data_IF_656178196296
#
_entry.id   IF_656178196296
#
_cell.length_a   1.000
_cell.length_b   1.000
_cell.length_c   1.000
_cell.angle_alpha   90.00
_cell.angle_beta   90.00
_cell.angle_gamma   90.00
#
_symmetry.space_group_name_H-M   'P 1'
#
loop_
_entity.id
_entity.type
_entity.pdbx_description
1 polymer ?
#
# COMPACT_ATOMS: atom_id res chain seq x y z
N UNK A 1 7.46 37.36 -27.88
CA UNK A 1 8.53 36.88 -27.08
C UNK A 1 7.26 35.76 -26.10
N UNK A 2 7.08 34.66 -26.57
CA UNK A 2 6.38 33.59 -25.81
C UNK A 2 6.96 32.30 -25.76
N UNK A 3 8.15 31.96 -24.65
CA UNK A 3 8.64 30.98 -25.07
C UNK A 3 9.43 30.37 -23.69
N UNK A 4 9.02 31.19 -22.64
CA UNK A 4 9.38 30.63 -21.13
C UNK A 4 8.40 29.79 -20.28
N UNK A 5 7.05 30.12 -20.57
CA UNK A 5 6.29 29.45 -19.68
C UNK A 5 5.69 28.35 -19.85
N UNK A 6 5.91 27.33 -20.80
CA UNK A 6 5.46 26.35 -21.23
C UNK A 6 5.57 24.88 -20.75
N UNK A 7 6.90 25.22 -20.17
CA UNK A 7 7.90 24.34 -19.47
C UNK A 7 7.55 23.56 -18.22
N UNK A 8 6.81 24.58 -17.13
CA UNK A 8 6.84 23.85 -16.35
C UNK A 8 5.31 23.17 -15.65
N UNK A 9 4.87 22.96 -16.57
CA UNK A 9 3.61 21.71 -16.07
C UNK A 9 3.54 20.18 -16.38
N UNK A 10 5.14 20.26 -16.02
CA UNK A 10 5.37 18.41 -16.21
C UNK A 10 6.64 18.36 -15.27
N UNK A 11 7.02 18.66 -14.57
CA UNK A 11 8.03 18.85 -13.41
C UNK A 11 8.02 17.72 -12.62
N UNK A 12 7.87 16.47 -12.61
CA UNK A 12 7.85 15.17 -12.04
C UNK A 12 8.54 16.12 -10.35
N UNK A 13 7.74 15.52 -9.55
CA UNK A 13 8.13 16.10 -8.30
C UNK A 13 10.30 15.49 -8.04
N UNK A 14 10.69 16.80 -7.14
CA UNK A 14 12.16 16.21 -7.57
C UNK A 14 12.33 14.78 -6.94
N UNK A 15 13.11 13.99 -7.30
CA UNK A 15 12.95 12.59 -7.05
C UNK A 15 13.74 12.80 -5.15
N UNK A 16 12.83 11.76 -4.52
CA UNK A 16 12.75 11.70 -2.84
C UNK A 16 14.84 11.50 -2.54
N UNK A 17 15.27 12.45 -1.89
CA UNK A 17 16.64 12.21 -1.98
C UNK A 17 16.68 10.36 -0.76
N UNK A 18 17.88 9.87 -0.89
CA UNK A 18 17.96 8.87 -0.69
C UNK A 18 17.99 8.56 0.99
N UNK A 19 17.73 7.73 1.78
CA UNK A 19 17.60 7.98 3.08
C UNK A 19 19.31 7.92 3.39
N UNK A 20 19.36 8.60 4.40
CA UNK A 20 21.15 8.35 5.24
C UNK A 20 21.59 6.80 5.14
N UNK A 21 22.87 6.76 4.48
CA UNK A 21 23.09 5.65 4.05
C UNK A 21 23.48 4.76 5.47
N UNK A 22 23.99 5.01 6.31
CA UNK A 22 23.98 4.51 7.83
C UNK A 22 22.59 4.22 8.42
N UNK A 23 21.54 4.68 8.65
CA UNK A 23 20.34 4.29 8.84
C UNK A 23 19.56 3.31 7.89
N UNK A 24 20.26 3.07 6.45
CA UNK A 24 19.76 2.38 5.35
C UNK A 24 20.11 0.65 5.80
N UNK A 25 21.96 1.19 6.24
CA UNK A 25 22.57 0.01 6.65
C UNK A 25 22.36 -0.65 7.78
N UNK A 26 21.49 0.10 8.86
CA UNK A 26 21.16 -0.29 10.15
C UNK A 26 19.28 -1.02 9.50
N UNK A 27 19.01 -0.40 9.13
CA UNK A 27 17.47 -0.74 8.41
C UNK A 27 17.61 -2.52 7.55
N UNK A 28 18.55 -2.49 6.55
CA UNK A 28 18.71 -3.82 5.81
C UNK A 28 18.99 -4.67 7.53
N UNK A 29 19.71 -4.53 8.16
CA UNK A 29 20.32 -5.39 8.92
C UNK A 29 19.40 -6.05 9.79
N UNK A 30 18.30 -5.25 10.48
CA UNK A 30 17.44 -4.97 10.88
C UNK A 30 15.92 -6.43 10.39
N UNK A 31 16.01 -5.69 9.31
CA UNK A 31 15.06 -6.61 8.30
C UNK A 31 15.50 -8.13 7.94
N UNK A 32 16.78 -8.03 7.92
CA UNK A 32 17.65 -9.49 7.37
C UNK A 32 17.94 -10.43 9.15
N UNK A 33 17.38 -9.72 9.80
CA UNK A 33 17.74 -10.85 11.02
C UNK A 33 16.07 -11.07 11.47
N UNK A 34 14.82 -10.24 11.14
CA UNK A 34 13.57 -10.40 11.25
C UNK A 34 13.04 -10.49 10.27
N UNK A 35 13.90 -11.34 9.41
CA UNK A 35 12.78 -11.63 7.65
C UNK A 35 11.37 -11.84 8.10
N UNK A 36 10.15 -11.98 7.52
CA UNK A 36 8.81 -12.22 7.59
C UNK A 36 8.71 -13.44 7.47
N UNK A 37 7.95 -14.26 7.72
CA UNK A 37 7.93 -15.61 7.48
C UNK A 37 7.01 -15.71 6.25
N UNK A 38 6.69 -16.88 6.15
CA UNK A 38 6.05 -17.00 4.25
C UNK A 38 4.40 -16.97 5.23
N UNK A 39 3.92 -17.31 6.45
CA UNK A 39 2.33 -17.35 6.72
C UNK A 39 2.02 -15.49 7.01
N UNK A 40 3.30 -14.74 7.79
CA UNK A 40 3.13 -13.22 7.99
C UNK A 40 3.26 -12.67 6.37
N UNK A 41 3.70 -12.73 4.92
CA UNK A 41 3.27 -12.27 4.02
C UNK A 41 2.61 -12.83 3.42
N UNK A 42 1.76 -14.15 3.63
CA UNK A 42 0.45 -14.10 2.92
C UNK A 42 -0.61 -13.54 3.35
N UNK A 43 -0.02 -13.45 5.23
CA UNK A 43 -1.45 -12.62 5.66
C UNK A 43 -1.50 -11.29 5.25
N UNK A 44 -0.44 -10.30 4.83
CA UNK A 44 -0.27 -8.87 4.62
C UNK A 44 -0.53 -8.59 3.12
N UNK A 45 -0.73 -9.46 2.43
CA UNK A 45 -0.80 -10.00 0.79
C UNK A 45 -2.74 -9.89 1.41
N UNK A 46 -2.89 -10.70 1.95
CA UNK A 46 -4.40 -11.04 2.25
C UNK A 46 -5.66 -9.73 2.63
N UNK A 47 -4.58 -9.29 3.74
CA UNK A 47 -5.07 -7.62 3.84
C UNK A 47 -4.98 -6.12 3.23
N UNK A 48 -3.87 -6.91 2.39
CA UNK A 48 -3.67 -5.89 1.11
C UNK A 48 -4.94 -6.27 0.08
N UNK A 49 -4.94 -6.90 -0.04
CA UNK A 49 -6.35 -7.47 -1.50
C UNK A 49 -7.65 -7.04 -0.41
N UNK A 50 -7.54 -7.06 0.58
CA UNK A 50 -8.80 -6.49 1.82
C UNK A 50 -8.87 -5.07 1.58
N UNK A 51 -7.81 -4.49 1.98
CA UNK A 51 -7.65 -3.15 1.75
C UNK A 51 -8.33 -2.59 0.46
N UNK A 52 -7.73 -3.18 -0.77
CA UNK A 52 -7.92 -2.70 -2.29
C UNK A 52 -9.29 -3.30 -2.41
N UNK A 53 -10.39 -4.15 -2.10
CA UNK A 53 -11.28 -4.31 -2.30
C UNK A 53 -12.26 -3.15 -1.25
N UNK A 54 -11.93 -3.23 -0.26
CA UNK A 54 -12.52 -2.16 0.74
C UNK A 54 -12.30 -0.75 0.06
N UNK A 55 -11.70 0.08 -0.68
CA UNK A 55 -11.26 0.96 -1.59
C UNK A 55 -12.32 1.34 -2.72
N UNK A 56 -11.89 0.34 -3.36
CA UNK A 56 -12.83 0.26 -4.27
C UNK A 56 -14.35 0.02 -3.98
N UNK A 57 -14.70 -0.92 -3.20
CA UNK A 57 -16.49 -0.38 -2.79
C UNK A 57 -16.89 1.20 -2.59
N UNK A 58 -15.97 1.60 -1.83
CA UNK A 58 -15.64 2.86 -1.43
C UNK A 58 -16.01 4.03 -2.91
N UNK A 59 -15.02 3.68 -3.99
CA UNK A 59 -15.13 4.74 -4.95
C UNK A 59 -16.47 4.49 -5.62
N UNK A 60 -17.28 3.15 -5.32
CA UNK A 60 -18.40 2.95 -6.20
C UNK A 60 -19.65 3.51 -4.67
N UNK A 61 -19.48 4.03 -3.84
CA UNK A 61 -20.49 4.56 -2.85
C UNK A 61 -20.90 3.22 -1.57
N UNK A 62 -20.20 2.52 -2.43
CA UNK A 62 -20.30 1.44 -0.69
C UNK A 62 -19.83 1.40 0.62
N UNK A 63 -20.11 1.81 1.27
CA UNK A 63 -19.57 1.83 2.56
C UNK A 63 -20.39 1.00 3.61
N UNK A 64 -19.36 0.98 4.74
CA UNK A 64 -19.99 0.43 6.17
C UNK A 64 -20.75 1.97 6.81
N UNK A 65 -21.69 1.55 7.18
CA UNK A 65 -22.63 2.85 8.10
C UNK A 65 -23.17 2.24 9.26
N UNK A 66 -22.53 1.90 10.09
CA UNK A 66 -22.74 0.92 11.21
C UNK A 66 -24.22 1.14 11.96
N UNK A 67 -24.62 2.42 11.84
CA UNK A 67 -26.31 2.43 12.31
C UNK A 67 -27.35 1.85 11.05
N UNK A 68 -26.91 1.13 10.15
CA UNK A 68 -27.49 0.79 9.32
C UNK A 68 -27.46 -0.44 8.86
N UNK A 69 -28.12 -1.56 9.13
CA UNK A 69 -27.74 -2.94 9.27
C UNK A 69 -27.75 -3.19 7.72
N UNK A 70 -28.71 -2.83 6.50
CA UNK A 70 -28.86 -2.82 5.46
C UNK A 70 -27.63 -2.61 4.66
N UNK A 71 -27.08 -1.55 4.92
CA UNK A 71 -25.66 -1.07 4.78
C UNK A 71 -24.35 -1.83 5.25
N UNK A 72 -24.26 -2.52 6.45
CA UNK A 72 -23.45 -3.28 6.27
C UNK A 72 -23.39 -4.97 5.52
N UNK A 73 -24.65 -5.03 5.65
CA UNK A 73 -25.33 -6.25 5.01
C UNK A 73 -25.12 -6.41 3.44
N UNK A 74 -24.97 -5.23 3.05
CA UNK A 74 -24.61 -5.00 1.49
C UNK A 74 -23.00 -4.91 1.74
N UNK A 75 -22.41 -4.03 2.10
CA UNK A 75 -21.05 -4.06 2.13
C UNK A 75 -20.22 -5.42 2.22
N UNK A 76 -20.90 -6.55 3.13
CA UNK A 76 -19.96 -7.21 3.39
C UNK A 76 -20.42 -8.21 2.23
N UNK A 77 -21.45 -8.80 1.59
CA UNK A 77 -22.10 -9.41 0.61
C UNK A 77 -21.11 -8.78 -0.75
N UNK A 78 -20.90 -7.51 -0.83
CA UNK A 78 -20.09 -6.83 -1.52
C UNK A 78 -18.84 -6.89 -1.98
N UNK A 79 -18.11 -7.11 -0.77
CA UNK A 79 -16.71 -7.35 -0.06
C UNK A 79 -16.07 -8.84 -0.48
N UNK A 80 -17.09 -9.80 0.04
CA UNK A 80 -16.93 -11.26 -0.35
C UNK A 80 -17.15 -11.74 -2.01
N UNK A 81 -17.79 -11.05 -2.66
CA UNK A 81 -17.32 -10.88 -4.00
C UNK A 81 -16.25 -10.39 -4.12
N UNK A 82 -15.70 -9.15 -4.30
CA UNK A 82 -15.12 -8.49 -4.92
C UNK A 82 -13.65 -9.40 -4.40
N UNK A 83 -13.31 -9.11 -3.48
CA UNK A 83 -12.06 -9.92 -2.39
C UNK A 83 -11.60 -10.91 -2.91
N UNK A 84 -11.96 -12.24 -3.63
CA UNK A 84 -11.59 -12.76 -4.41
C UNK A 84 -11.23 -12.57 -5.93
N UNK A 85 -11.82 -11.85 -6.39
CA UNK A 85 -11.44 -11.58 -7.80
C UNK A 85 -10.07 -10.84 -7.76
N UNK A 86 -9.74 -9.68 -6.96
CA UNK A 86 -8.74 -8.65 -6.61
C UNK A 86 -7.49 -9.69 -6.35
N UNK A 87 -8.01 -10.63 -5.33
CA UNK A 87 -6.79 -12.20 -5.02
C UNK A 87 -6.63 -12.55 -6.47
N UNK A 88 -7.02 -12.39 -7.29
CA UNK A 88 -6.35 -13.50 -8.47
C UNK A 88 -5.36 -12.36 -9.19
N UNK A 89 -5.14 -11.22 -8.79
CA UNK A 89 -4.65 -9.99 -9.53
C UNK A 89 -3.04 -10.41 -9.01
N UNK A 90 -3.15 -10.91 -7.79
CA UNK A 90 -1.85 -11.39 -7.41
C UNK A 90 -0.87 -12.16 -8.07
N UNK A 91 0.01 -12.19 -8.13
CA UNK A 91 0.90 -12.88 -9.35
C UNK A 91 1.64 -14.22 -8.34
N UNK A 92 1.25 -16.19 -8.62
CA UNK A 92 1.83 -16.82 -8.24
C UNK A 92 2.92 -17.02 -7.70
N UNK A 93 3.89 -16.22 -8.56
CA UNK A 93 5.72 -16.25 -8.27
C UNK A 93 5.32 -14.67 -7.57
N UNK A 94 5.91 -14.84 -6.10
CA UNK A 94 6.03 -13.92 -5.58
C UNK A 94 7.84 -12.96 -5.31
N UNK A 95 8.54 -13.75 -5.81
CA UNK A 95 9.88 -13.43 -5.77
C UNK A 95 10.15 -12.61 -5.89
N UNK A 96 10.31 -11.92 -7.18
CA UNK A 96 10.32 -10.47 -7.34
C UNK A 96 9.71 -9.34 -6.78
N UNK A 97 8.57 -9.34 -6.13
CA UNK A 97 7.68 -8.86 -5.55
C UNK A 97 7.67 -8.83 -4.00
N UNK A 98 8.56 -9.99 -3.41
CA UNK A 98 8.76 -10.13 -2.31
C UNK A 98 10.05 -9.07 -1.67
N UNK A 99 11.22 -9.02 -3.09
CA UNK A 99 12.34 -7.69 -3.31
C UNK A 99 12.11 -6.74 -3.20
N UNK A 100 10.97 -5.98 -3.63
CA UNK A 100 10.29 -4.68 -3.99
C UNK A 100 10.02 -4.17 -2.58
N UNK A 101 9.17 -5.10 -1.85
CA UNK A 101 8.67 -5.36 -0.73
C UNK A 101 9.42 -5.60 0.07
N UNK A 102 10.50 -5.61 0.60
CA UNK A 102 11.54 -5.95 1.16
C UNK A 102 12.39 -4.52 1.21
N UNK A 103 12.57 -3.74 0.07
CA UNK A 103 13.22 -2.57 -0.59
C UNK A 103 12.35 -1.51 -0.01
N UNK A 104 11.06 -1.86 -0.23
CA UNK A 104 10.24 -0.44 0.48
C UNK A 104 10.13 -0.88 1.57
N UNK A 105 10.10 -1.32 2.70
CA UNK A 105 9.94 -1.37 4.24
C UNK A 105 11.30 -1.13 4.45
N UNK A 106 12.18 -1.01 3.98
CA UNK A 106 13.80 -0.50 4.46
C UNK A 106 13.93 1.01 4.69
N UNK A 107 13.40 0.94 3.27
CA UNK A 107 13.36 2.47 2.93
C UNK A 107 12.81 2.94 4.01
N UNK A 108 11.07 2.70 4.00
CA UNK A 108 10.10 3.52 5.43
C UNK A 108 10.97 3.33 6.61
N UNK A 109 11.89 2.51 7.20
CA UNK A 109 12.54 2.68 8.22
C UNK A 109 13.64 3.40 8.10
N UNK A 110 14.19 3.75 7.09
CA UNK A 110 15.59 4.32 7.13
C UNK A 110 15.20 5.93 6.93
N UNK A 111 14.33 6.11 6.35
CA UNK A 111 13.64 7.47 6.61
C UNK A 111 13.21 7.90 7.87
N UNK A 112 12.25 6.84 8.34
CA UNK A 112 11.68 7.16 9.95
C UNK A 112 12.54 7.46 10.99
N UNK A 113 13.70 6.55 11.04
CA UNK A 113 14.68 6.35 12.46
C UNK A 113 16.11 6.63 11.70
N UNK A 114 16.73 7.05 12.79
CA UNK A 114 18.22 7.02 13.00
C UNK A 114 18.96 5.60 12.87
N UNK A 115 20.25 5.56 12.68
CA UNK A 115 20.81 4.23 12.81
C UNK A 115 20.85 3.53 14.50
N UNK A 116 21.15 4.60 15.11
CA UNK A 116 21.09 4.06 16.62
C UNK A 116 19.46 3.66 17.02
N UNK A 117 18.97 4.28 16.77
CA UNK A 117 17.05 3.85 17.01
C UNK A 117 16.98 2.57 16.34
N UNK A 118 17.34 2.79 15.13
CA UNK A 118 16.70 1.07 14.51
C UNK A 118 18.02 0.14 15.03
N UNK A 119 19.35 0.39 15.80
CA UNK A 119 20.11 -1.00 16.42
C UNK A 119 19.38 -0.91 17.96
N UNK A 120 19.01 -0.16 18.46
CA UNK A 120 18.15 -0.16 19.24
C UNK A 120 16.81 -0.79 19.45
N UNK A 121 16.41 -1.12 18.71
CA UNK A 121 15.01 -1.71 18.32
C UNK A 121 15.68 -3.31 17.55
N UNK A 122 16.82 -3.43 16.82
CA UNK A 122 17.08 -4.31 16.93
C UNK A 122 18.10 -5.20 18.00
N UNK A 123 18.46 -4.65 18.50
CA UNK A 123 19.26 -5.13 20.06
C UNK A 123 17.62 -5.67 21.28
N UNK A 124 16.46 -5.38 20.78
CA UNK A 124 15.06 -5.23 21.78
C UNK A 124 15.12 -7.02 21.52
N UNK A 125 14.79 -6.96 20.01
CA UNK A 125 14.45 -8.26 19.01
C UNK A 125 15.43 -9.60 19.14
N UNK A 126 16.39 -8.72 19.77
CA UNK A 126 17.29 -10.42 20.07
C UNK A 126 16.86 -11.30 21.27
N UNK A 127 16.27 -10.04 22.22
CA UNK A 127 15.37 -11.02 23.13
C UNK A 127 14.51 -11.68 22.74
N UNK A 128 14.65 -13.01 24.00
CA UNK A 128 13.06 -14.01 23.98
C UNK A 128 12.20 -13.00 23.80
N UNK A 129 11.65 -12.05 24.62
CA UNK A 129 10.90 -11.12 25.09
C UNK A 129 10.33 -9.97 23.59
N UNK A 130 11.32 -9.44 23.21
CA UNK A 130 11.34 -8.91 21.85
C UNK A 130 11.10 -9.55 20.55
N UNK A 131 11.35 -10.96 20.62
CA UNK A 131 10.49 -11.96 19.44
C UNK A 131 9.37 -12.06 19.74
N UNK A 132 9.26 -12.74 20.91
CA UNK A 132 7.51 -13.02 21.28
C UNK A 132 6.58 -11.72 20.95
N UNK A 133 7.20 -10.56 21.31
CA UNK A 133 6.26 -9.25 20.91
C UNK A 133 6.05 -8.49 19.74
N UNK A 134 7.14 -9.22 18.95
CA UNK A 134 7.10 -8.66 17.58
C UNK A 134 6.60 -9.72 16.69
N UNK A 135 6.30 -11.07 16.71
CA UNK A 135 5.31 -11.86 16.38
C UNK A 135 4.18 -11.61 16.27
N UNK A 136 3.60 -11.13 18.01
CA UNK A 136 2.40 -10.99 18.15
C UNK A 136 1.75 -9.55 17.64
N UNK A 137 2.26 -8.91 17.76
CA UNK A 137 2.36 -7.13 17.25
C UNK A 137 2.18 -7.13 15.76
N UNK A 138 2.87 -7.98 14.80
CA UNK A 138 3.35 -7.71 13.91
C UNK A 138 3.46 -6.37 13.10
N UNK A 139 4.74 -5.97 13.88
CA UNK A 139 4.97 -4.88 13.32
C UNK A 139 5.82 -4.73 11.85
N UNK A 140 5.79 -5.93 11.47
CA UNK A 140 6.37 -5.49 9.74
C UNK A 140 4.58 -6.04 9.29
N UNK A 141 3.80 -6.01 9.89
CA UNK A 141 2.38 -6.26 8.76
C UNK A 141 2.20 -5.08 7.96
N UNK A 142 2.10 -4.20 9.21
CA UNK A 142 1.29 -3.50 8.78
C UNK A 142 2.36 -2.57 7.58
N UNK A 143 3.64 -2.01 7.79
CA UNK A 143 4.34 -1.66 6.61
C UNK A 143 4.60 -2.30 5.80
N UNK A 144 4.69 -3.99 5.12
CA UNK A 144 4.36 -4.50 4.33
C UNK A 144 2.93 -4.92 3.81
N UNK A 145 1.97 -4.42 4.60
CA UNK A 145 0.20 -4.64 4.03
C UNK A 145 0.56 -3.22 2.54
N UNK A 146 1.41 -2.06 2.79
CA UNK A 146 1.20 -0.86 2.57
C UNK A 146 2.10 -1.24 1.26
N UNK A 147 3.22 -1.54 1.47
CA UNK A 147 4.07 -2.06 0.63
C UNK A 147 3.48 -3.01 -0.11
N UNK A 148 2.95 -3.92 -0.25
CA UNK A 148 2.50 -4.74 -0.98
C UNK A 148 1.41 -4.20 -2.18
N UNK A 149 0.65 -3.93 -1.37
CA UNK A 149 -0.64 -3.06 -2.30
C UNK A 149 -0.06 -2.30 -3.20
N UNK A 150 1.54 -1.02 -2.64
CA UNK A 150 1.66 -0.57 -4.13
C UNK A 150 2.66 -1.07 -4.86
N UNK A 151 3.57 -2.26 -4.44
CA UNK A 151 4.36 -3.06 -5.58
C UNK A 151 3.48 -3.80 -6.39
N UNK A 152 2.31 -4.70 -5.55
CA UNK A 152 1.46 -5.44 -6.92
C UNK A 152 0.38 -4.60 -7.37
N UNK A 153 0.15 -3.37 -7.17
CA UNK A 153 -0.54 -2.39 -8.17
C UNK A 153 -1.95 -2.89 -8.06
N UNK A 154 -2.83 -3.12 -6.32
CA UNK A 154 -3.57 -3.82 -6.16
C UNK A 154 -4.97 -2.95 -6.28
N UNK A 155 -5.85 -2.80 -7.56
CA UNK A 155 -7.04 -2.41 -7.57
C UNK A 155 -7.76 -3.36 -8.28
N UNK A 156 -9.19 -2.86 -7.86
CA UNK A 156 -10.22 -3.26 -8.83
C UNK A 156 -10.08 -2.42 -9.91
N UNK A 157 -9.99 -3.59 -11.41
CA UNK A 157 -10.66 -2.69 -12.96
C UNK A 157 -11.96 -2.44 -12.83
N UNK A 158 -12.43 -2.01 -14.53
CA UNK A 158 -13.24 -2.25 -14.89
C UNK A 158 -14.00 -3.05 -15.12
N UNK A 159 -13.03 -4.76 -15.16
CA UNK A 159 -14.04 -5.81 -15.11
C UNK A 159 -14.59 -6.34 -13.80
N UNK A 160 -13.81 -6.53 -12.88
CA UNK A 160 -13.90 -6.62 -11.52
C UNK A 160 -15.15 -5.90 -11.04
N UNK A 161 -15.42 -4.76 -11.41
CA UNK A 161 -16.62 -4.11 -11.01
C UNK A 161 -17.89 -4.65 -11.96
N UNK A 162 -17.92 -4.92 -12.79
CA UNK A 162 -19.14 -5.64 -13.79
C UNK A 162 -19.33 -7.14 -13.16
N UNK A 163 -18.24 -8.02 -12.89
CA UNK A 163 -17.83 -9.21 -12.49
C UNK A 163 -18.86 -9.18 -11.44
N UNK A 164 -19.28 -8.59 -10.01
CA UNK A 164 -19.84 -8.69 -9.23
C UNK A 164 -21.06 -7.42 -9.20
N UNK A 165 -21.60 -7.18 -10.18
CA UNK A 165 -22.94 -6.60 -10.56
C UNK A 165 -22.63 -5.13 -10.35
N UNK A 166 -21.34 -3.99 -10.20
CA UNK A 166 -21.51 -3.38 -9.65
C UNK A 166 -21.12 -2.07 -11.18
N UNK A 167 -21.42 -0.83 -10.60
CA UNK A 167 -21.09 0.33 -11.99
C UNK A 167 -19.61 0.79 -11.68
N UNK A 168 -18.63 0.55 -12.61
CA UNK A 168 -17.41 1.13 -12.01
C UNK A 168 -17.81 2.54 -12.10
N UNK A 169 -16.91 2.86 -11.30
CA UNK A 169 -16.47 4.69 -11.04
C UNK A 169 -16.18 5.12 -11.91
N UNK A 170 -17.03 6.47 -12.48
CA UNK A 170 -16.90 7.17 -13.61
C UNK A 170 -15.07 7.82 -13.17
N UNK A 171 -14.09 7.26 -15.11
CA UNK A 171 -13.36 8.27 -14.85
C UNK A 171 -13.45 9.45 -14.72
N UNK A 172 -12.19 10.05 -13.91
CA UNK A 172 -12.38 11.62 -13.60
C UNK A 172 -12.54 12.24 -14.76
N UNK A 173 -14.00 13.25 -14.57
CA UNK A 173 -13.37 14.29 -16.15
C UNK A 173 -12.39 14.43 -16.12
N UNK A 174 -11.55 15.03 -17.32
CA UNK A 174 -10.83 16.05 -18.08
C UNK A 174 -11.24 17.17 -17.58
N UNK A 175 -10.32 17.67 -16.96
CA UNK A 175 -10.30 19.32 -16.34
C UNK A 175 -10.53 20.12 -17.53
N UNK A 176 -11.44 21.19 -17.54
CA UNK A 176 -11.78 21.90 -18.65
C UNK A 176 -10.92 22.59 -18.53
N UNK A 177 -10.17 22.95 -19.62
CA UNK A 177 -9.45 23.93 -20.20
C UNK A 177 -10.25 25.40 -19.28
N UNK A 178 -9.24 25.98 -18.25
CA UNK A 178 -10.11 27.26 -17.94
C UNK A 178 -9.70 28.19 -18.95
N UNK A 179 -11.08 28.51 -19.33
CA UNK A 179 -11.40 29.58 -20.66
C UNK A 179 -10.79 30.94 -19.72
N UNK A 180 -9.85 31.81 -20.30
CA UNK A 180 -9.25 33.20 -20.32
C UNK A 180 -10.99 34.18 -20.25
N UNK A 181 -10.87 34.17 -18.74
CA UNK A 181 -11.43 35.84 -18.61
C UNK A 181 -10.65 36.61 -18.65
N UNK A 182 -10.81 37.13 -19.86
CA UNK A 182 -10.34 38.47 -20.57
C UNK A 182 -11.43 39.63 -19.32
N UNK A 183 -10.80 40.71 -18.82
CA UNK A 183 -11.10 41.88 -18.69
C UNK A 183 -10.57 42.70 -18.55
#
# INVERSE_FOLDING_TARGET
MIALALLLQAASAPPVPPPPKESYLAAVALWRDNAPSEAERRSAIDRAVGMAASGALAEVGIQVIYTKRGSVSRWLTKFDQLKPIIARHVPADLHKSDGLVADCVINDLAYALSSDEIGRVREFFSTVAGKKFWSISGVFHDAMLECYRTTLNLKADYADFLAVGLRPPKPPKPSRPQGNLVY
#
